data_IF_832820558938
#
_entry.id   IF_832820558938
#
_cell.length_a   1.000
_cell.length_b   1.000
_cell.length_c   1.000
_cell.angle_alpha   90.00
_cell.angle_beta   90.00
_cell.angle_gamma   90.00
#
_symmetry.space_group_name_H-M   'P 1'
#
loop_
_entity.id
_entity.type
_entity.pdbx_description
1 polymer ?
#
# COMPACT_ATOMS: atom_id res chain seq x y z
N UNK A 1 -1.30 47.52 39.25
CA UNK A 1 -1.52 46.82 38.38
C UNK A 1 -0.23 46.35 37.44
N UNK A 2 0.20 45.47 37.53
CA UNK A 2 1.35 44.59 37.17
C UNK A 2 1.09 44.49 35.71
N UNK A 3 1.36 45.23 34.73
CA UNK A 3 1.16 44.43 33.15
C UNK A 3 1.80 43.00 33.22
N UNK A 4 1.16 42.38 32.40
CA UNK A 4 0.91 41.42 31.59
C UNK A 4 1.79 41.23 30.23
N UNK A 5 3.15 40.63 30.62
CA UNK A 5 4.30 40.84 29.18
C UNK A 5 3.53 39.54 28.27
N UNK A 6 3.28 39.75 27.24
CA UNK A 6 2.67 39.47 25.40
C UNK A 6 3.25 38.51 25.32
N UNK A 7 4.30 37.60 25.86
CA UNK A 7 5.31 36.80 25.36
C UNK A 7 5.17 35.23 26.08
N UNK A 8 4.10 34.72 25.57
CA UNK A 8 3.83 33.26 25.54
C UNK A 8 2.99 32.41 24.67
N UNK A 9 2.62 33.14 23.42
CA UNK A 9 2.39 32.88 22.57
C UNK A 9 3.70 31.41 21.82
N UNK A 10 3.49 30.18 22.47
CA UNK A 10 3.90 29.20 21.69
C UNK A 10 3.58 29.17 20.45
N UNK A 11 3.92 29.00 19.55
CA UNK A 11 3.62 29.03 17.98
C UNK A 11 3.10 27.26 17.80
N UNK A 12 1.80 26.88 18.03
CA UNK A 12 1.99 25.39 17.95
C UNK A 12 3.10 24.60 16.61
N UNK A 13 4.21 24.19 16.93
CA UNK A 13 4.45 23.59 15.90
C UNK A 13 3.41 22.91 14.49
N UNK A 14 3.23 23.12 13.52
CA UNK A 14 2.35 22.75 12.74
C UNK A 14 2.15 20.76 12.58
N UNK A 15 1.25 20.74 13.11
CA UNK A 15 1.02 19.11 13.34
C UNK A 15 0.67 18.67 12.19
N UNK A 16 1.12 18.04 11.28
CA UNK A 16 0.81 16.70 10.14
C UNK A 16 -0.47 15.88 10.18
N UNK A 17 -1.95 16.21 10.16
CA UNK A 17 -2.70 15.33 10.03
C UNK A 17 -3.11 14.35 8.74
N UNK A 18 -2.94 13.46 9.56
CA UNK A 18 -3.17 12.21 8.38
C UNK A 18 -4.57 11.31 8.78
N UNK A 19 -5.00 10.97 8.02
CA UNK A 19 -6.12 10.00 7.78
C UNK A 19 -6.10 8.84 7.39
N UNK A 20 -6.13 7.55 8.64
CA UNK A 20 -5.93 6.28 8.64
C UNK A 20 -7.13 5.59 8.29
N UNK A 21 -7.21 4.23 7.87
CA UNK A 21 -8.30 3.18 8.10
C UNK A 21 -8.78 2.93 9.25
N UNK A 22 -10.09 3.23 9.78
CA UNK A 22 -10.28 2.63 10.82
C UNK A 22 -10.78 0.96 10.99
N UNK A 23 -11.15 0.45 9.95
CA UNK A 23 -11.61 -0.80 9.68
C UNK A 23 -11.56 -1.72 8.40
N UNK A 24 -11.74 -2.64 8.35
CA UNK A 24 -11.17 -3.75 7.20
C UNK A 24 -9.68 -3.92 7.07
N UNK A 25 -9.55 -4.69 5.94
CA UNK A 25 -8.60 -5.12 5.69
C UNK A 25 -7.52 -4.55 5.76
N UNK A 26 -7.03 -3.21 5.33
CA UNK A 26 -6.56 -2.16 5.26
C UNK A 26 -5.99 -1.32 7.08
N UNK A 27 -6.94 -1.50 7.39
CA UNK A 27 -6.89 -1.19 8.81
C UNK A 27 -5.52 -1.84 9.23
N UNK A 28 -5.72 -2.65 9.55
CA UNK A 28 -4.51 -3.49 10.78
C UNK A 28 -3.07 -3.33 9.79
N UNK A 29 -3.03 -3.14 8.50
CA UNK A 29 -2.35 -3.49 7.71
C UNK A 29 -1.33 -1.74 7.67
N UNK A 30 -2.45 -1.08 7.31
CA UNK A 30 -1.65 0.14 7.91
C UNK A 30 -1.30 0.77 9.33
N UNK A 31 -1.62 0.48 10.46
CA UNK A 31 -1.86 0.79 11.67
C UNK A 31 -0.49 -0.11 11.96
N UNK A 32 0.18 -1.16 10.98
CA UNK A 32 1.56 -1.74 11.45
C UNK A 32 2.42 -1.33 10.59
N UNK A 33 2.00 -0.71 9.61
CA UNK A 33 3.51 0.01 9.03
C UNK A 33 3.71 1.54 9.43
N UNK A 34 2.89 1.72 9.92
CA UNK A 34 3.02 3.16 10.88
C UNK A 34 3.71 3.14 12.20
N UNK A 35 2.94 1.72 12.79
CA UNK A 35 3.85 1.56 13.85
C UNK A 35 5.76 0.77 13.56
N UNK A 36 5.92 -0.25 12.62
CA UNK A 36 7.22 -0.04 12.12
C UNK A 36 7.70 1.07 11.55
N UNK A 37 7.01 2.31 10.85
CA UNK A 37 7.63 3.51 11.14
C UNK A 37 8.45 4.30 12.74
N UNK A 38 7.68 4.20 13.51
CA UNK A 38 8.17 4.33 14.57
C UNK A 38 7.11 5.78 15.39
N UNK A 39 5.56 5.01 14.67
CA UNK A 39 4.41 6.35 14.74
C UNK A 39 3.74 5.59 15.78
N UNK A 40 3.30 6.63 17.04
CA UNK A 40 2.59 6.26 17.86
C UNK A 40 0.73 6.00 17.72
N UNK A 41 0.35 4.66 17.60
CA UNK A 41 -1.16 4.07 16.85
C UNK A 41 -2.05 4.34 18.24
N UNK A 42 -3.01 4.29 18.19
CA UNK A 42 -4.41 4.51 18.81
C UNK A 42 -4.56 3.10 19.75
N UNK A 43 -4.46 2.53 21.30
CA UNK A 43 -4.49 1.80 21.80
C UNK A 43 -6.01 0.97 21.53
N UNK A 44 -7.30 1.45 21.31
CA UNK A 44 -8.44 1.01 21.37
C UNK A 44 -9.27 1.42 20.18
N UNK A 45 -9.70 0.25 19.49
CA UNK A 45 -10.81 0.88 18.50
C UNK A 45 -11.61 1.82 18.36
N UNK A 46 -11.93 2.17 19.13
CA UNK A 46 -13.05 2.97 19.54
C UNK A 46 -12.58 4.37 19.37
N UNK A 47 -10.95 5.18 19.84
CA UNK A 47 -10.34 6.22 19.40
C UNK A 47 -10.75 6.36 17.88
N UNK A 48 -11.05 7.59 17.72
CA UNK A 48 -11.17 8.22 16.23
C UNK A 48 -9.62 9.47 16.16
N UNK A 49 -9.55 10.02 16.87
CA UNK A 49 -8.06 11.11 16.70
C UNK A 49 -6.86 10.05 18.24
N UNK A 50 -5.34 10.05 17.45
CA UNK A 50 -4.78 10.03 18.18
C UNK A 50 -3.40 11.11 17.97
N UNK A 51 -2.95 11.91 18.60
CA UNK A 51 -1.55 12.90 18.25
C UNK A 51 -1.11 11.58 19.25
N UNK A 52 0.45 12.08 18.70
CA UNK A 52 1.91 11.63 18.63
C UNK A 52 2.66 13.22 18.48
N UNK A 53 2.69 13.58 19.59
CA UNK A 53 3.26 14.58 19.80
C UNK A 53 5.10 14.78 19.84
N UNK A 54 5.61 14.04 19.73
CA UNK A 54 7.05 13.32 19.47
C UNK A 54 7.10 13.61 18.28
N UNK A 55 6.45 12.80 17.50
CA UNK A 55 6.73 13.32 15.63
C UNK A 55 6.06 13.91 15.00
N UNK A 56 4.98 14.90 15.80
CA UNK A 56 4.43 15.94 15.75
C UNK A 56 3.17 15.49 14.28
N UNK A 57 2.54 14.92 14.62
CA UNK A 57 1.43 14.03 13.53
C UNK A 57 0.44 13.53 14.69
N UNK A 58 -1.02 13.91 14.27
CA UNK A 58 -2.22 14.28 14.61
C UNK A 58 -3.25 12.91 13.34
N UNK A 59 -2.98 11.63 13.85
CA UNK A 59 -3.99 10.49 13.11
C UNK A 59 -5.27 10.45 13.31
N UNK A 60 -6.23 10.25 12.46
CA UNK A 60 -7.29 10.70 12.17
C UNK A 60 -8.38 8.95 11.94
N UNK A 61 -8.98 8.24 12.61
CA UNK A 61 -9.66 6.94 11.87
C UNK A 61 -10.75 6.97 11.36
N UNK A 62 -11.00 6.96 10.58
CA UNK A 62 -11.74 7.10 9.48
C UNK A 62 -12.08 6.03 8.24
N UNK A 63 -13.36 6.22 7.66
CA UNK A 63 -13.79 4.88 6.53
C UNK A 63 -12.77 5.35 5.70
N UNK A 64 -12.16 4.11 5.23
CA UNK A 64 -11.32 4.16 4.14
C UNK A 64 -12.05 4.77 2.91
N UNK A 65 -13.19 4.94 2.50
CA UNK A 65 -13.74 5.41 1.91
C UNK A 65 -14.14 7.21 1.44
N UNK A 66 -13.97 7.49 2.66
CA UNK A 66 -14.08 8.60 3.24
C UNK A 66 -12.85 9.46 3.03
N UNK A 67 -11.73 9.07 3.32
CA UNK A 67 -10.38 9.85 3.59
C UNK A 67 -10.21 10.65 1.96
N UNK A 68 -10.18 10.05 0.79
CA UNK A 68 -10.32 10.69 -0.34
C UNK A 68 -10.54 11.87 -0.09
N UNK A 69 -11.71 12.24 0.09
CA UNK A 69 -12.95 13.45 0.42
C UNK A 69 -12.12 14.57 0.92
N UNK A 70 -11.76 14.05 2.37
CA UNK A 70 -11.10 14.59 3.85
C UNK A 70 -9.99 15.56 3.07
N UNK A 71 -9.17 14.48 2.18
CA UNK A 71 -7.84 15.06 2.32
C UNK A 71 -7.89 15.67 0.40
N UNK A 72 -8.57 15.84 -0.51
CA UNK A 72 -9.05 16.65 -1.15
C UNK A 72 -9.74 17.81 -1.10
N UNK A 73 -10.82 17.89 -0.09
CA UNK A 73 -11.09 19.11 0.31
C UNK A 73 -10.37 20.34 1.25
N UNK A 74 -8.90 19.26 1.87
CA UNK A 74 -8.08 20.14 2.35
C UNK A 74 -8.39 20.40 3.96
N UNK A 75 -9.32 19.46 4.47
CA UNK A 75 -9.99 19.35 6.02
C UNK A 75 -8.28 18.07 6.41
N UNK A 76 -7.90 17.37 5.99
CA UNK A 76 -6.64 16.84 6.35
C UNK A 76 -5.67 16.87 5.39
N UNK A 77 -4.37 16.73 5.52
CA UNK A 77 -3.26 16.80 5.23
C UNK A 77 -3.07 15.42 4.28
N UNK A 78 -2.75 14.71 4.46
CA UNK A 78 -2.89 13.08 3.81
C UNK A 78 -3.46 12.01 4.53
N UNK A 79 -3.51 10.99 3.30
CA UNK A 79 -4.50 10.06 4.02
C UNK A 79 -4.10 8.74 3.31
N UNK A 80 -4.09 7.38 4.20
CA UNK A 80 -3.97 6.03 3.88
C UNK A 80 -5.17 6.10 3.39
N UNK A 81 -5.61 4.71 1.93
CA UNK A 81 -6.44 4.67 1.53
C UNK A 81 -5.85 3.72 0.41
N UNK A 82 -7.39 3.13 -0.31
CA UNK A 82 -7.31 1.71 -1.45
C UNK A 82 -7.10 2.48 -2.80
N UNK A 83 -6.22 2.62 -3.77
CA UNK A 83 -6.43 3.26 -5.13
C UNK A 83 -7.90 3.01 -5.85
N UNK A 84 -8.83 2.07 -5.56
CA UNK A 84 -10.10 1.73 -5.92
C UNK A 84 -10.80 2.74 -5.41
N UNK A 85 -10.84 3.33 -4.35
CA UNK A 85 -11.42 4.48 -3.21
C UNK A 85 -11.03 5.56 -3.69
N UNK A 86 -10.02 5.49 -3.89
CA UNK A 86 -8.99 6.89 -4.49
C UNK A 86 -10.10 7.66 -5.65
N UNK A 87 -10.03 6.70 -6.89
CA UNK A 87 -10.93 6.48 -8.11
C UNK A 87 -11.87 7.03 -8.06
N UNK A 88 -12.58 6.19 -6.91
CA UNK A 88 -14.35 6.21 -7.38
C UNK A 88 -14.87 7.35 -6.37
N UNK A 89 -13.71 7.88 -5.56
CA UNK A 89 -14.14 9.30 -4.62
C UNK A 89 -14.67 10.15 -5.67
N UNK A 90 -13.99 10.53 -7.01
CA UNK A 90 -13.69 11.68 -7.81
C UNK A 90 -13.23 13.07 -7.32
N UNK A 91 -12.76 12.80 -5.63
CA UNK A 91 -11.91 13.91 -4.95
C UNK A 91 -11.02 14.62 -5.79
N UNK A 92 -10.61 15.68 -5.12
CA UNK A 92 -9.24 16.43 -5.51
C UNK A 92 -8.30 15.80 -4.70
N UNK A 93 -7.94 14.69 -4.78
CA UNK A 93 -6.99 13.82 -3.98
C UNK A 93 -6.08 12.59 -5.26
N UNK A 94 -5.02 12.90 -5.18
CA UNK A 94 -3.67 12.35 -5.54
C UNK A 94 -2.89 11.15 -5.03
N UNK A 95 -2.76 10.08 -5.93
CA UNK A 95 -1.51 9.35 -4.72
C UNK A 95 -0.30 9.52 -4.95
N UNK A 96 0.18 9.60 -3.75
CA UNK A 96 1.55 10.28 -3.59
C UNK A 96 2.53 9.14 -3.55
N UNK A 97 2.12 7.82 -3.13
CA UNK A 97 2.90 6.43 -3.41
C UNK A 97 1.99 5.50 -2.73
N UNK A 98 2.81 4.50 -3.77
CA UNK A 98 2.00 3.12 -3.06
C UNK A 98 2.50 2.65 -1.87
N UNK A 99 1.96 1.78 -1.30
CA UNK A 99 2.41 1.08 0.38
C UNK A 99 2.75 -0.36 0.29
N UNK A 100 2.00 -0.86 -1.06
CA UNK A 100 2.34 -2.77 -1.23
C UNK A 100 1.61 -3.51 -0.49
N UNK A 101 0.31 -3.05 0.04
CA UNK A 101 -0.66 -3.76 0.69
C UNK A 101 -1.97 -3.79 0.45
N UNK A 102 -2.52 -4.44 0.77
CA UNK A 102 -3.97 -4.35 0.30
C UNK A 102 -4.26 -4.56 -1.19
N UNK A 103 -3.46 -5.48 -2.07
CA UNK A 103 -3.64 -6.03 -3.53
C UNK A 103 -4.91 -6.77 -3.65
N UNK A 104 -5.30 -6.00 -4.26
CA UNK A 104 -6.34 -6.54 -5.06
C UNK A 104 -6.77 -6.26 -6.84
N UNK A 105 -7.58 -7.13 -7.58
CA UNK A 105 -7.91 -7.14 -8.60
C UNK A 105 -9.20 -6.52 -8.85
N UNK A 106 -9.76 -5.51 -9.44
CA UNK A 106 -10.83 -5.01 -9.90
C UNK A 106 -11.67 -6.00 -10.91
N UNK A 107 -12.99 -6.60 -11.28
CA UNK A 107 -12.99 -7.35 -12.48
C UNK A 107 -14.59 -7.78 -12.50
N UNK A 108 -15.23 -7.79 -13.81
CA UNK A 108 -16.27 -8.03 -14.09
C UNK A 108 -16.56 -9.36 -13.86
N UNK A 109 -17.52 -9.42 -12.92
CA UNK A 109 -18.21 -11.30 -13.23
C UNK A 109 -19.63 -11.54 -13.58
N UNK A 110 -20.15 -12.15 -13.99
CA UNK A 110 -21.81 -12.92 -14.55
C UNK A 110 -21.93 -13.86 -14.31
N UNK A 111 -23.11 -14.75 -14.15
CA UNK A 111 -23.54 -15.95 -14.73
C UNK A 111 -22.97 -16.61 -15.92
N UNK A 112 -22.66 -18.18 -15.63
CA UNK A 112 -22.08 -18.97 -16.85
C UNK A 112 -22.53 -18.48 -17.83
N UNK A 113 -22.22 -18.40 -19.30
CA UNK A 113 -22.91 -17.86 -20.66
C UNK A 113 -23.59 -16.74 -21.18
N UNK A 114 -23.79 -15.98 -19.71
CA UNK A 114 -24.10 -14.81 -20.18
C UNK A 114 -23.49 -13.64 -20.35
N UNK A 115 -22.36 -13.79 -20.00
CA UNK A 115 -21.70 -12.04 -20.55
C UNK A 115 -20.13 -12.89 -20.51
N UNK A 116 -19.33 -12.35 -21.49
CA UNK A 116 -18.01 -13.08 -22.15
C UNK A 116 -17.32 -11.79 -22.19
N UNK A 117 -17.50 -10.88 -22.67
CA UNK A 117 -17.14 -9.46 -23.02
C UNK A 117 -17.44 -8.18 -22.73
N UNK A 118 -16.37 -7.28 -22.33
CA UNK A 118 -16.95 -6.21 -21.53
C UNK A 118 -18.26 -5.31 -22.72
N UNK A 119 -18.17 -5.35 -24.16
CA UNK A 119 -18.65 -5.07 -24.79
C UNK A 119 -20.12 -5.35 -25.30
N UNK A 120 -20.77 -6.83 -24.29
CA UNK A 120 -22.32 -7.29 -23.95
C UNK A 120 -22.66 -6.90 -22.88
N UNK A 121 -22.00 -5.90 -21.93
CA UNK A 121 -22.45 -4.86 -21.19
C UNK A 121 -23.37 -3.82 -21.49
N UNK A 122 -23.59 -3.45 -22.97
CA UNK A 122 -24.17 -2.29 -23.36
C UNK A 122 -25.39 -2.81 -23.16
N UNK A 123 -26.29 -1.73 -22.93
CA UNK A 123 -27.66 -1.62 -22.41
C UNK A 123 -27.84 -2.57 -20.76
N UNK A 124 -27.38 -3.17 -20.39
CA UNK A 124 -27.25 -3.94 -18.91
C UNK A 124 -27.29 -2.93 -17.87
N UNK A 125 -27.34 -4.33 -16.70
CA UNK A 125 -27.22 -3.12 -15.59
C UNK A 125 -25.97 -4.16 -14.81
N UNK A 126 -25.45 -3.39 -14.34
CA UNK A 126 -23.84 -3.55 -13.70
C UNK A 126 -24.08 -3.16 -12.40
N UNK A 127 -24.09 -4.04 -11.11
CA UNK A 127 -24.21 -4.10 -9.59
C UNK A 127 -22.39 -3.67 -9.20
N UNK A 128 -22.23 -2.54 -8.17
CA UNK A 128 -20.83 -2.33 -7.72
C UNK A 128 -21.10 -1.53 -6.73
N UNK A 129 -19.94 -1.45 -5.99
CA UNK A 129 -20.03 -0.85 -4.73
C UNK A 129 -18.86 0.44 -5.23
N UNK A 130 -18.64 0.34 -7.05
CA UNK A 130 -17.57 1.32 -7.07
C UNK A 130 -18.27 1.85 -8.65
N UNK A 131 -18.97 2.99 -8.25
CA UNK A 131 -19.63 3.35 -9.43
C UNK A 131 -18.60 4.08 -10.48
N UNK A 132 -17.69 5.07 -10.17
CA UNK A 132 -16.96 5.72 -10.31
C UNK A 132 -16.00 5.41 -11.47
N UNK A 133 -15.26 4.29 -10.69
CA UNK A 133 -14.76 3.80 -11.08
C UNK A 133 -15.08 2.44 -12.66
N UNK A 134 -16.30 1.91 -12.21
CA UNK A 134 -17.07 1.34 -13.34
C UNK A 134 -17.71 2.76 -14.62
N UNK A 135 -17.90 3.16 -14.03
CA UNK A 135 -18.50 4.56 -14.88
C UNK A 135 -17.53 4.70 -15.82
N UNK A 136 -15.99 5.52 -15.51
CA UNK A 136 -15.17 5.83 -16.25
C UNK A 136 -14.50 4.47 -17.15
N UNK A 137 -14.29 3.26 -17.08
CA UNK A 137 -13.83 2.17 -17.34
C UNK A 137 -14.94 2.05 -18.86
N UNK A 138 -16.24 2.45 -18.56
CA UNK A 138 -17.15 1.41 -19.32
C UNK A 138 -17.19 2.64 -20.99
N UNK A 139 -16.37 3.90 -20.25
CA UNK A 139 -17.21 5.24 -20.42
C UNK A 139 -15.95 5.27 -21.83
N UNK A 140 -14.56 4.84 -21.40
CA UNK A 140 -13.10 5.13 -21.76
C UNK A 140 -13.48 3.79 -22.82
N UNK A 141 -14.09 2.81 -22.94
CA UNK A 141 -14.49 1.60 -23.99
C UNK A 141 -16.23 2.06 -24.95
N UNK A 142 -16.35 3.16 -25.04
CA UNK A 142 -17.67 3.24 -25.62
C UNK A 142 -19.34 2.07 -25.01
N UNK A 143 -18.89 2.00 -23.92
CA UNK A 143 -20.17 0.91 -23.48
C UNK A 143 -21.12 1.63 -22.50
N UNK A 144 -21.98 1.64 -23.03
CA UNK A 144 -23.05 2.61 -22.09
C UNK A 144 -24.14 1.43 -21.52
N UNK A 145 -24.01 0.99 -20.22
CA UNK A 145 -24.29 0.07 -19.01
C UNK A 145 -24.94 0.78 -17.98
N UNK A 146 -25.83 0.45 -17.21
CA UNK A 146 -26.77 1.06 -16.02
C UNK A 146 -25.93 0.28 -15.08
N UNK A 147 -25.50 1.39 -14.48
CA UNK A 147 -24.28 1.57 -13.18
C UNK A 147 -25.05 1.42 -12.18
N UNK A 148 -25.49 0.31 -11.35
CA UNK A 148 -26.58 -0.14 -10.10
C UNK A 148 -25.20 0.22 -9.03
N UNK A 149 -25.51 1.16 -8.14
CA UNK A 149 -24.93 1.30 -7.09
C UNK A 149 -25.19 0.55 -5.73
N UNK A 150 -24.23 -0.43 -5.21
CA UNK A 150 -24.75 -1.30 -4.02
C UNK A 150 -23.90 -1.15 -2.48
N UNK A 151 -23.97 -0.99 -1.56
CA UNK A 151 -23.22 -0.60 -0.26
C UNK A 151 -22.36 -2.07 0.60
N UNK A 152 -22.42 -3.09 -0.57
CA UNK A 152 -22.07 -4.58 -0.40
C UNK A 152 -22.88 -5.75 -0.85
N UNK A 153 -22.65 -6.87 -0.07
CA UNK A 153 -23.27 -8.16 -0.86
C UNK A 153 -23.63 -7.99 -2.24
N UNK A 154 -22.89 -7.35 -3.31
CA UNK A 154 -22.87 -7.27 -4.66
C UNK A 154 -23.01 -8.09 -5.44
N UNK A 155 -22.33 -9.19 -4.95
CA UNK A 155 -22.53 -11.16 -5.55
C UNK A 155 -23.89 -11.28 -5.38
N UNK A 156 -24.55 -11.18 -4.50
CA UNK A 156 -26.26 -11.62 -4.25
C UNK A 156 -27.01 -10.66 -5.53
N UNK A 157 -26.98 -9.58 -6.09
CA UNK A 157 -27.50 -8.41 -7.14
C UNK A 157 -28.04 -9.41 -8.34
N UNK A 158 -26.90 -10.46 -9.11
CA UNK A 158 -27.16 -11.55 -9.86
C UNK A 158 -29.07 -12.31 -9.64
N UNK A 159 -28.32 -12.52 -8.57
CA UNK A 159 -29.39 -13.83 -7.79
C UNK A 159 -30.94 -12.68 -7.62
N UNK A 160 -31.10 -11.83 -6.96
CA UNK A 160 -31.97 -10.68 -6.71
C UNK A 160 -32.33 -10.44 -7.84
N UNK A 161 -31.78 -10.42 -9.15
CA UNK A 161 -32.48 -9.77 -10.47
C UNK A 161 -32.39 -8.31 -10.90
N UNK A 162 -31.83 -7.89 -9.26
CA UNK A 162 -31.08 -6.13 -9.65
C UNK A 162 -30.36 -5.52 -10.69
N UNK A 163 -29.47 -7.06 -10.98
CA UNK A 163 -28.45 -6.44 -12.21
C UNK A 163 -28.24 -7.78 -12.86
N UNK A 164 -27.51 -7.63 -14.18
CA UNK A 164 -26.92 -8.98 -15.07
C UNK A 164 -25.77 -8.95 -15.04
N UNK A 165 -25.14 -8.34 -14.35
CA UNK A 165 -23.63 -8.46 -14.01
C UNK A 165 -22.92 -7.82 -12.68
N UNK A 166 -22.12 -8.39 -12.58
CA UNK A 166 -21.52 -7.53 -11.12
C UNK A 166 -20.14 -7.03 -11.64
N UNK A 167 -19.48 -5.84 -11.10
CA UNK A 167 -18.00 -5.36 -11.22
C UNK A 167 -17.61 -5.02 -9.41
N UNK A 168 -16.64 -5.93 -8.75
CA UNK A 168 -16.05 -6.11 -7.61
C UNK A 168 -14.68 -6.08 -7.54
N UNK A 169 -14.19 -6.14 -6.10
CA UNK A 169 -12.59 -6.31 -5.88
C UNK A 169 -12.83 -7.70 -5.91
N UNK A 170 -11.90 -8.68 -6.59
CA UNK A 170 -11.76 -9.74 -6.23
C UNK A 170 -9.93 -10.15 -5.65
N UNK A 171 -10.12 -11.32 -4.92
CA UNK A 171 -8.93 -11.85 -4.49
C UNK A 171 -8.41 -13.06 -4.77
N UNK A 172 -9.18 -13.65 -4.06
CA UNK A 172 -9.28 -15.06 -4.82
C UNK A 172 -10.40 -15.61 -5.89
N UNK A 173 -11.37 -15.29 -5.82
CA UNK A 173 -13.02 -15.46 -6.70
C UNK A 173 -13.81 -16.61 -6.27
N UNK A 174 -12.94 -16.88 -4.83
CA UNK A 174 -13.93 -17.93 -4.05
C UNK A 174 -15.32 -17.13 -3.82
N UNK A 175 -15.78 -15.99 -3.71
CA UNK A 175 -16.81 -15.49 -2.99
C UNK A 175 -17.99 -15.85 -4.10
N UNK A 176 -16.92 -14.99 -5.73
CA UNK A 176 -18.00 -15.09 -6.65
C UNK A 176 -17.98 -16.29 -7.28
N UNK A 177 -17.29 -17.47 -7.27
CA UNK A 177 -17.24 -19.06 -7.23
C UNK A 177 -18.85 -19.48 -6.92
N UNK A 178 -18.73 -19.61 -5.34
CA UNK A 178 -20.05 -19.55 -4.56
C UNK A 178 -20.94 -18.70 -5.11
N UNK A 179 -21.35 -17.83 -4.96
CA UNK A 179 -22.34 -16.86 -5.68
C UNK A 179 -22.59 -17.19 -7.15
N UNK A 180 -22.23 -18.63 -7.75
CA UNK A 180 -22.35 -18.86 -8.86
C UNK A 180 -22.02 -17.79 -10.17
N UNK A 181 -20.83 -17.29 -9.92
CA UNK A 181 -20.64 -16.18 -11.15
C UNK A 181 -18.92 -16.40 -11.59
N UNK A 182 -18.64 -16.24 -12.72
CA UNK A 182 -17.27 -16.60 -13.65
C UNK A 182 -17.11 -14.78 -13.84
N UNK A 183 -15.68 -15.11 -13.68
CA UNK A 183 -14.92 -13.93 -14.13
C UNK A 183 -15.03 -13.65 -15.23
N UNK A 184 -14.94 -12.41 -16.35
CA UNK A 184 -15.03 -12.45 -17.42
C UNK A 184 -14.46 -10.91 -18.16
N UNK A 185 -13.58 -10.65 -18.91
CA UNK A 185 -12.88 -9.86 -19.62
C UNK A 185 -11.39 -9.34 -19.13
N UNK A 186 -11.34 -8.26 -19.14
CA UNK A 186 -9.89 -7.79 -18.31
C UNK A 186 -10.17 -7.29 -17.21
N UNK A 187 -8.74 -7.47 -17.02
CA UNK A 187 -8.52 -6.66 -14.78
C UNK A 187 -8.78 -5.07 -15.29
N UNK A 188 -10.22 -5.03 -14.52
CA UNK A 188 -10.50 -3.23 -14.92
C UNK A 188 -9.76 -2.02 -13.72
N UNK A 189 -9.17 -2.89 -12.88
CA UNK A 189 -8.34 -1.88 -12.14
C UNK A 189 -7.03 -2.87 -11.17
N UNK A 190 -6.13 -2.60 -11.38
CA UNK A 190 -4.75 -2.94 -9.80
C UNK A 190 -4.82 -2.47 -8.89
N UNK A 191 -5.72 -2.55 -7.76
CA UNK A 191 -5.44 -1.63 -6.51
C UNK A 191 -4.51 -2.19 -5.61
N UNK A 192 -4.15 -1.53 -4.78
CA UNK A 192 -3.78 -1.48 -3.66
C UNK A 192 -3.69 -0.27 -2.24
N UNK A 193 -3.02 -0.75 -1.48
CA UNK A 193 -3.26 0.80 -0.15
C UNK A 193 -2.61 1.94 -1.34
N UNK A 194 -2.55 3.17 -0.57
CA UNK A 194 -1.65 4.32 -1.18
C UNK A 194 -1.95 5.47 -0.47
N UNK A 195 -1.05 6.06 -0.26
CA UNK A 195 -0.65 7.38 0.50
C UNK A 195 -1.18 8.02 -0.43
N UNK A 196 -2.29 9.22 0.03
CA UNK A 196 -2.86 10.14 -0.95
C UNK A 196 -2.93 11.39 -0.21
N UNK A 197 -2.74 12.61 -0.93
CA UNK A 197 -2.43 13.46 -1.02
C UNK A 197 -3.53 14.84 -2.21
N UNK A 198 -3.29 16.10 -1.22
CA UNK A 198 -4.36 17.19 -1.96
C UNK A 198 -3.61 17.09 -3.88
N UNK A 199 -4.23 17.57 -4.57
CA UNK A 199 -4.24 18.18 -5.91
C UNK A 199 -3.89 19.40 -5.72
N UNK A 200 -2.59 20.06 -6.19
CA UNK A 200 -2.19 21.54 -6.89
C UNK A 200 -1.92 22.36 -5.09
N UNK A 201 -2.01 21.51 -4.10
CA UNK A 201 -1.60 22.04 -3.12
C UNK A 201 -0.14 22.45 -2.89
N UNK A 202 0.48 23.07 -2.19
CA UNK A 202 1.80 23.18 -1.18
C UNK A 202 2.21 21.59 -0.41
N UNK A 203 3.30 21.52 -0.45
CA UNK A 203 3.36 20.26 0.24
C UNK A 203 3.47 20.55 2.14
N UNK A 204 2.52 19.81 2.91
CA UNK A 204 2.46 20.31 4.12
C UNK A 204 3.80 20.06 5.10
N UNK A 205 4.12 20.52 6.14
CA UNK A 205 5.21 20.58 7.13
C UNK A 205 4.94 18.76 7.12
N UNK A 206 6.32 18.36 7.16
CA UNK A 206 6.57 17.28 8.04
C UNK A 206 6.00 15.65 7.02
N UNK A 207 5.20 15.81 5.69
CA UNK A 207 4.91 14.99 5.11
C UNK A 207 6.46 14.48 4.13
N UNK A 208 7.33 15.14 3.76
CA UNK A 208 8.54 14.42 4.00
C UNK A 208 9.61 13.61 4.44
N UNK A 209 8.97 13.85 6.02
CA UNK A 209 9.66 13.20 6.38
C UNK A 209 8.96 11.56 6.80
N UNK A 210 7.43 11.84 6.86
CA UNK A 210 6.38 10.94 6.91
C UNK A 210 6.46 10.19 5.77
N UNK A 211 6.93 10.52 4.24
CA UNK A 211 7.07 10.00 3.19
C UNK A 211 8.24 9.12 3.30
N UNK A 212 9.10 9.65 3.76
CA UNK A 212 10.90 9.11 4.04
C UNK A 212 10.77 7.51 5.18
N UNK A 213 9.87 7.38 5.88
CA UNK A 213 9.49 6.52 6.77
C UNK A 213 8.99 5.54 6.52
N UNK A 214 7.76 6.05 5.64
CA UNK A 214 7.28 5.15 5.02
C UNK A 214 7.88 4.39 4.19
N UNK A 215 8.43 5.03 3.05
CA UNK A 215 9.14 4.39 1.97
C UNK A 215 10.12 3.53 2.87
N UNK A 216 10.94 3.66 3.84
CA UNK A 216 11.64 3.60 4.65
C UNK A 216 11.13 1.63 5.37
N UNK A 217 9.92 1.70 5.42
CA UNK A 217 8.93 0.18 5.79
C UNK A 217 9.34 -0.55 4.49
N UNK A 218 8.58 -0.03 3.92
CA UNK A 218 8.54 -0.79 2.32
C UNK A 218 10.04 -1.14 2.02
N UNK A 219 11.17 -0.38 1.81
CA UNK A 219 12.28 -1.42 1.51
C UNK A 219 12.73 -2.57 2.57
N UNK A 220 12.42 -1.83 4.05
CA UNK A 220 12.74 -3.23 4.56
C UNK A 220 11.95 -4.39 4.42
N UNK A 221 10.70 -4.17 4.34
CA UNK A 221 9.81 -5.56 3.75
C UNK A 221 10.21 -6.18 2.47
N UNK A 222 11.16 -5.42 1.83
CA UNK A 222 11.23 -5.52 -0.02
C UNK A 222 13.07 -6.45 0.32
N UNK A 223 13.25 -6.12 1.07
CA UNK A 223 15.25 -6.84 1.39
C UNK A 223 15.37 -7.64 2.66
N UNK A 224 16.22 -8.10 2.31
CA UNK A 224 16.90 -8.81 3.98
C UNK A 224 18.80 -8.60 3.85
N UNK A 225 18.98 -8.22 5.05
CA UNK A 225 20.13 -8.25 4.83
C UNK A 225 21.03 -9.91 4.96
N UNK A 226 22.11 -10.17 4.59
CA UNK A 226 22.53 -11.60 3.80
C UNK A 226 24.24 -10.75 4.14
N UNK A 227 24.58 -11.93 5.40
CA UNK A 227 25.67 -12.05 5.87
C UNK A 227 26.33 -13.52 5.35
N UNK A 228 27.81 -12.84 5.43
CA UNK A 228 28.64 -14.48 4.82
C UNK A 228 30.27 -14.57 4.70
N UNK A 229 31.02 -15.54 5.24
CA UNK A 229 32.17 -15.07 4.70
C UNK A 229 32.84 -16.12 3.76
N UNK A 230 33.66 -15.62 2.76
CA UNK A 230 34.18 -16.06 1.90
C UNK A 230 35.75 -16.09 1.53
N UNK A 231 36.45 -16.94 1.08
CA UNK A 231 37.99 -16.69 0.28
C UNK A 231 37.63 -15.36 -0.56
N UNK A 232 38.88 -14.62 -0.29
CA UNK A 232 39.20 -13.09 -1.02
C UNK A 232 39.16 -13.54 -2.25
N UNK A 233 39.87 -15.02 -2.79
CA UNK A 233 39.63 -15.57 -4.43
C UNK A 233 38.44 -15.31 -4.99
N UNK A 234 37.47 -15.43 -4.39
CA UNK A 234 36.34 -15.67 -4.62
C UNK A 234 35.22 -14.57 -4.49
N UNK A 235 35.81 -13.26 -4.14
CA UNK A 235 34.84 -11.98 -3.86
C UNK A 235 34.52 -11.71 -4.58
N UNK A 236 34.90 -11.26 -5.84
CA UNK A 236 34.35 -10.67 -6.91
C UNK A 236 33.14 -11.42 -7.75
N UNK A 237 33.34 -12.68 -7.56
CA UNK A 237 32.04 -13.50 -7.96
C UNK A 237 30.97 -13.58 -6.71
N UNK A 238 31.14 -13.79 -6.16
CA UNK A 238 30.00 -13.50 -5.10
C UNK A 238 29.55 -12.05 -4.41
N UNK A 239 30.05 -10.99 -5.17
CA UNK A 239 29.56 -9.45 -5.11
C UNK A 239 29.06 -9.30 -6.30
N UNK A 240 29.09 -9.88 -7.22
CA UNK A 240 28.16 -9.89 -8.19
C UNK A 240 26.75 -10.97 -8.30
N UNK A 241 26.96 -11.34 -7.31
CA UNK A 241 25.27 -12.52 -6.64
C UNK A 241 24.43 -11.42 -5.48
N UNK A 242 25.23 -10.92 -4.66
CA UNK A 242 25.20 -9.82 -3.65
C UNK A 242 25.41 -8.33 -3.61
N UNK A 243 25.26 -7.64 -4.63
CA UNK A 243 25.62 -6.21 -5.19
C UNK A 243 25.29 -5.18 -4.14
N UNK A 244 24.33 -5.63 -3.59
CA UNK A 244 23.49 -4.59 -2.57
C UNK A 244 22.67 -3.57 -3.13
N UNK A 245 21.98 -2.55 -2.45
CA UNK A 245 21.77 -1.49 -2.79
C UNK A 245 22.64 -0.04 -3.88
N UNK A 246 23.60 -0.14 -2.72
CA UNK A 246 24.59 0.63 -3.54
C UNK A 246 25.96 -0.01 -3.94
N UNK A 247 26.65 -0.92 -2.38
CA UNK A 247 27.35 -1.59 -2.55
C UNK A 247 27.76 -2.54 -1.40
N UNK A 248 28.03 -3.72 -1.50
CA UNK A 248 28.13 -4.61 -0.29
C UNK A 248 29.52 -4.04 0.64
N UNK A 249 29.24 -4.28 1.89
CA UNK A 249 30.56 -4.00 2.57
C UNK A 249 31.17 -5.19 2.73
N UNK A 250 32.47 -4.64 2.46
CA UNK A 250 33.40 -5.82 3.04
C UNK A 250 34.50 -5.59 4.09
N UNK A 251 34.71 -6.58 4.82
CA UNK A 251 35.74 -6.71 5.94
C UNK A 251 36.97 -7.78 6.23
N UNK A 252 37.82 -7.62 6.24
CA UNK A 252 38.92 -8.80 6.30
C UNK A 252 38.54 -9.71 7.77
N UNK A 253 38.43 -10.74 7.44
CA UNK A 253 38.31 -11.95 8.96
C UNK A 253 39.96 -11.91 9.87
N UNK A 254 39.99 -12.33 10.42
CA UNK A 254 41.40 -12.73 11.64
C UNK A 254 41.74 -13.75 10.96
N UNK A 255 41.28 -15.02 10.36
CA UNK A 255 41.62 -15.96 9.10
C UNK A 255 42.25 -15.49 8.09
N UNK A 256 43.73 -15.25 7.54
CA UNK A 256 44.26 -14.86 6.75
C UNK A 256 43.62 -15.82 5.23
N UNK A 257 42.96 -14.45 4.32
CA UNK A 257 42.52 -14.94 2.90
C UNK A 257 40.82 -15.20 3.10
N UNK A 258 40.44 -15.00 4.08
CA UNK A 258 39.17 -14.81 3.86
C UNK A 258 38.65 -13.64 4.55
N UNK A 259 37.31 -12.96 3.97
CA UNK A 259 37.00 -12.09 3.98
C UNK A 259 35.21 -11.87 4.42
N UNK A 260 34.72 -11.60 5.62
CA UNK A 260 33.76 -11.24 5.71
C UNK A 260 32.66 -10.22 4.86
N UNK A 261 31.11 -10.65 4.09
CA UNK A 261 31.00 -9.53 2.90
C UNK A 261 29.12 -9.48 3.57
N UNK A 262 29.12 -8.09 3.94
CA UNK A 262 27.66 -7.77 4.29
C UNK A 262 27.13 -7.03 2.83
N UNK A 263 25.33 -7.79 2.31
CA UNK A 263 24.72 -6.91 1.68
C UNK A 263 23.23 -6.92 1.94
N UNK A 264 22.27 -6.21 1.38
CA UNK A 264 21.18 -6.16 1.12
C UNK A 264 20.93 -6.50 0.08
N UNK A 265 19.76 -8.23 0.18
CA UNK A 265 19.46 -8.65 -0.83
C UNK A 265 17.66 -9.17 -1.05
N UNK A 266 17.05 -8.80 -2.29
CA UNK A 266 15.62 -8.84 -2.43
C UNK A 266 15.27 -9.89 -1.89
N UNK A 267 14.01 -9.94 -0.37
CA UNK A 267 13.95 -11.28 0.00
C UNK A 267 13.25 -12.39 -0.86
N UNK A 268 12.59 -12.03 -2.00
CA UNK A 268 12.13 -13.41 -3.06
C UNK A 268 13.46 -13.92 -3.33
N UNK A 269 14.49 -13.46 -3.46
CA UNK A 269 15.99 -14.07 -3.99
C UNK A 269 16.39 -14.42 -3.07
N UNK A 270 17.03 -14.38 -1.92
CA UNK A 270 17.60 -14.68 -0.33
C UNK A 270 18.08 -16.09 -0.43
N UNK A 271 17.48 -16.87 -0.63
CA UNK A 271 17.46 -18.47 -0.28
C UNK A 271 18.18 -19.08 -1.85
N UNK A 272 17.58 -18.43 -3.00
CA UNK A 272 18.82 -18.91 -3.66
C UNK A 272 19.62 -18.48 -3.98
N UNK A 273 20.25 -17.28 -4.02
CA UNK A 273 21.34 -16.39 -3.62
C UNK A 273 22.56 -17.15 -2.57
N UNK A 274 21.89 -17.29 -1.16
CA UNK A 274 22.52 -18.30 -0.35
C UNK A 274 22.96 -19.53 -1.13
N UNK A 275 22.40 -20.33 -1.47
CA UNK A 275 22.55 -22.04 -2.04
C UNK A 275 23.71 -21.54 -3.44
N UNK A 276 23.56 -19.99 -3.95
CA UNK A 276 24.60 -20.33 -4.86
C UNK A 276 25.90 -19.31 -4.46
N UNK A 277 25.78 -18.42 -3.33
CA UNK A 277 27.30 -18.49 -2.54
C UNK A 277 28.02 -19.68 -1.80
N UNK A 278 26.84 -20.39 -1.61
CA UNK A 278 27.31 -21.87 -0.85
C UNK A 278 28.25 -22.41 -1.53
N UNK A 279 27.88 -22.67 -3.00
CA UNK A 279 28.36 -23.19 -4.14
C UNK A 279 29.82 -22.64 -4.57
N UNK A 280 29.85 -21.37 -4.53
CA UNK A 280 31.27 -20.26 -4.63
C UNK A 280 32.24 -20.88 -3.43
N UNK A 281 31.50 -21.21 -2.35
CA UNK A 281 32.66 -21.72 -1.30
C UNK A 281 32.23 -20.80 0.04
N UNK A 282 31.33 -20.17 0.04
CA UNK A 282 30.78 -19.29 1.14
C UNK A 282 30.36 -19.92 2.56
N UNK A 283 30.59 -19.39 3.53
CA UNK A 283 30.73 -20.27 4.83
C UNK A 283 29.94 -19.47 6.08
N UNK A 284 28.96 -19.26 6.97
CA UNK A 284 28.56 -18.83 7.88
C UNK A 284 27.30 -17.81 7.35
N UNK A 285 26.92 -18.36 6.03
CA UNK A 285 25.65 -17.45 5.66
C UNK A 285 24.62 -17.51 6.00
N UNK A 286 23.93 -15.87 6.74
CA UNK A 286 23.13 -15.81 7.83
C UNK A 286 22.31 -14.74 7.13
N UNK A 287 20.49 -14.63 7.13
CA UNK A 287 19.73 -13.84 6.82
C UNK A 287 19.29 -13.35 7.92
N UNK A 288 19.27 -11.60 8.29
CA UNK A 288 18.69 -10.78 9.08
C UNK A 288 17.83 -10.02 8.31
N UNK A 289 16.36 -10.15 8.97
CA UNK A 289 15.45 -8.80 9.19
C UNK A 289 15.99 -7.49 9.11
N UNK A 290 15.58 -6.71 7.99
CA UNK A 290 15.55 -5.09 8.01
C UNK A 290 14.31 -4.78 9.09
N UNK A 291 14.52 -4.24 9.93
CA UNK A 291 12.99 -3.59 10.32
C UNK A 291 12.67 -2.51 9.88
N UNK A 292 13.76 -1.13 9.76
CA UNK A 292 13.64 0.10 9.52
C UNK A 292 15.04 0.27 8.15
N UNK A 293 14.62 1.11 7.25
CA UNK A 293 15.99 1.79 6.61
C UNK A 293 15.35 2.93 6.06
N UNK A 294 16.52 4.06 5.84
CA UNK A 294 16.81 5.19 5.29
C UNK A 294 17.77 5.27 4.30
N UNK A 295 16.98 5.65 2.71
CA UNK A 295 18.14 5.24 1.52
C UNK A 295 17.84 6.81 1.04
#
# INVERSE_FOLDING_TARGET
MTAIEPDDLVEAKPVLRVAVPNKGSLADAAAQMLTDAGYAQRRDSKDLVRTDEANGVEFFYLRPRDIAVYVGEGTLDVGLTGRDLLLDSGARAVEAMALGFGRSNFRFAAPPGAVHKVAQLHGRRVATSYPGVVGAYLAERGVRADVVRLDGAVESAVRLGVADAIADVVETGTTLRQAGLEVFGETILHSEAVLVTRVDAPEPVGLDVFRRRLQGILVARTYVMVDYDIRSEHLEAAVTLTPGIESPTVSPLHSEGWVAVRAMVPRAQAHAVMDQLWALGARGTLITEILACRL
#
